data_IF_207457611364
#
_entry.id   IF_207457611364
#
_cell.length_a   1.000
_cell.length_b   1.000
_cell.length_c   1.000
_cell.angle_alpha   90.00
_cell.angle_beta   90.00
_cell.angle_gamma   90.00
#
_symmetry.space_group_name_H-M   'P 1'
#
loop_
_entity.id
_entity.type
_entity.pdbx_description
1 polymer ?
#
# COMPACT_ATOMS: atom_id res chain seq x y z
N UNK A 1 -4.02 -21.94 -29.82
CA UNK A 1 -4.25 -20.51 -30.54
C UNK A 1 -3.06 -20.37 -30.56
N UNK A 2 -2.65 -20.38 -32.18
CA UNK A 2 -1.41 -20.32 -33.35
C UNK A 2 -0.56 -19.22 -32.87
N UNK A 3 0.72 -19.27 -33.31
CA UNK A 3 1.60 -18.52 -33.28
C UNK A 3 2.23 -18.41 -34.31
N UNK A 4 2.09 -17.28 -35.67
CA UNK A 4 2.98 -16.39 -36.47
C UNK A 4 4.63 -16.47 -35.97
N UNK A 5 4.98 -17.34 -36.44
CA UNK A 5 6.76 -17.23 -36.84
C UNK A 5 7.27 -16.00 -37.92
N UNK A 6 7.53 -14.93 -37.86
CA UNK A 6 7.82 -14.82 -39.19
C UNK A 6 9.66 -14.06 -39.10
N UNK A 7 10.77 -14.77 -39.60
CA UNK A 7 12.00 -14.89 -39.91
C UNK A 7 12.07 -14.11 -41.45
N UNK A 8 12.51 -12.94 -41.74
CA UNK A 8 12.98 -12.68 -43.13
C UNK A 8 14.02 -11.99 -43.03
N UNK A 9 15.56 -12.93 -43.90
CA UNK A 9 16.77 -12.74 -44.31
C UNK A 9 16.50 -11.97 -45.73
N UNK A 10 17.06 -10.90 -45.42
CA UNK A 10 17.73 -10.93 -47.43
C UNK A 10 18.63 -11.87 -48.09
N UNK A 11 18.66 -12.12 -49.49
CA UNK A 11 19.93 -11.58 -49.91
C UNK A 11 19.89 -10.43 -51.38
N UNK A 12 20.60 -9.48 -51.26
CA UNK A 12 22.02 -8.97 -52.35
C UNK A 12 21.41 -8.92 -53.62
N UNK A 13 22.19 -7.74 -54.18
CA UNK A 13 22.84 -7.15 -55.01
C UNK A 13 22.55 -8.07 -56.79
N UNK A 14 22.15 -7.34 -57.93
CA UNK A 14 23.16 -6.54 -59.01
C UNK A 14 22.49 -6.23 -59.81
N UNK A 15 23.59 -5.00 -60.72
CA UNK A 15 24.15 -4.50 -62.16
C UNK A 15 23.06 -3.33 -62.48
N UNK A 16 24.34 -2.70 -62.79
CA UNK A 16 24.47 -1.71 -63.73
C UNK A 16 24.05 -1.65 -65.12
N UNK A 17 23.63 -0.55 -65.72
CA UNK A 17 23.75 -0.06 -67.16
C UNK A 17 23.81 1.72 -67.47
N UNK A 18 24.81 1.69 -67.97
CA UNK A 18 25.85 3.14 -68.05
C UNK A 18 25.15 3.89 -69.55
N UNK A 19 25.70 4.77 -69.56
CA UNK A 19 25.72 6.29 -70.72
C UNK A 19 24.92 7.41 -70.35
N UNK A 20 25.47 8.72 -70.50
CA UNK A 20 26.19 9.19 -71.16
C UNK A 20 26.14 10.94 -71.33
N UNK A 21 27.39 11.43 -71.62
CA UNK A 21 27.77 12.99 -71.91
C UNK A 21 27.16 14.12 -70.64
N UNK A 22 27.72 15.25 -70.44
CA UNK A 22 28.88 16.22 -71.48
C UNK A 22 29.18 17.41 -70.27
N UNK A 23 30.51 17.56 -70.83
CA UNK A 23 30.68 19.08 -70.66
C UNK A 23 31.44 19.50 -69.51
N UNK A 24 32.36 19.74 -69.29
CA UNK A 24 33.50 20.62 -69.16
C UNK A 24 32.91 21.87 -68.42
N UNK A 25 33.49 22.48 -67.13
CA UNK A 25 33.49 24.02 -66.24
C UNK A 25 34.84 23.94 -65.76
N UNK A 26 35.40 25.03 -65.74
CA UNK A 26 36.69 25.16 -64.83
C UNK A 26 36.59 25.99 -64.09
N UNK A 27 37.59 25.39 -62.96
CA UNK A 27 37.95 26.17 -61.94
C UNK A 27 37.85 25.71 -60.18
N UNK A 28 38.59 26.54 -59.15
CA UNK A 28 39.00 26.34 -57.88
C UNK A 28 39.52 25.33 -57.47
N UNK A 29 40.00 25.47 -56.58
CA UNK A 29 41.01 24.74 -55.29
C UNK A 29 39.86 24.54 -54.13
N UNK A 30 39.48 22.92 -54.36
CA UNK A 30 38.73 22.72 -53.38
C UNK A 30 39.77 22.16 -51.87
N UNK A 31 39.97 23.22 -50.91
CA UNK A 31 40.97 22.52 -49.55
C UNK A 31 40.09 21.44 -49.46
N UNK A 32 40.98 20.59 -49.26
CA UNK A 32 41.00 19.15 -48.49
C UNK A 32 39.54 19.60 -47.14
N UNK A 33 38.38 19.61 -47.42
CA UNK A 33 37.50 19.20 -46.12
C UNK A 33 37.14 17.87 -46.73
N UNK A 34 38.20 17.00 -46.11
CA UNK A 34 38.08 15.41 -45.34
C UNK A 34 36.95 15.98 -44.38
N UNK A 35 35.55 15.69 -44.88
CA UNK A 35 34.72 15.33 -43.84
C UNK A 35 35.06 13.96 -43.72
N UNK A 36 35.68 13.80 -42.31
CA UNK A 36 35.78 12.51 -42.25
C UNK A 36 34.21 11.72 -42.09
N UNK A 37 34.43 10.75 -42.74
CA UNK A 37 32.88 9.90 -42.89
C UNK A 37 32.40 10.18 -41.32
N UNK A 38 30.95 11.06 -40.54
CA UNK A 38 30.63 10.29 -39.69
C UNK A 38 30.88 9.39 -39.29
N UNK A 39 31.23 8.68 -38.08
CA UNK A 39 31.30 7.37 -37.76
C UNK A 39 30.19 6.63 -37.62
N UNK A 40 29.74 5.64 -38.68
CA UNK A 40 28.62 4.86 -38.26
C UNK A 40 27.58 5.47 -36.77
N UNK A 41 26.62 5.79 -36.66
CA UNK A 41 25.88 6.07 -35.44
C UNK A 41 25.79 4.23 -35.47
N UNK A 42 25.94 3.14 -34.50
CA UNK A 42 25.31 2.16 -34.19
C UNK A 42 24.14 2.46 -33.24
N UNK A 43 23.04 1.86 -33.80
CA UNK A 43 22.11 1.82 -32.61
C UNK A 43 21.17 0.37 -32.23
N UNK A 44 22.37 -0.51 -31.32
CA UNK A 44 22.32 -1.53 -31.02
C UNK A 44 21.37 -1.38 -29.62
N UNK A 45 20.29 -2.59 -29.97
CA UNK A 45 19.38 -2.25 -28.54
C UNK A 45 19.56 -3.77 -28.14
N UNK A 46 20.32 -4.12 -26.82
CA UNK A 46 19.85 -5.15 -26.49
C UNK A 46 18.40 -5.16 -25.54
N UNK A 47 17.66 -6.52 -25.77
CA UNK A 47 16.26 -6.19 -25.03
C UNK A 47 16.15 -7.45 -24.41
N UNK A 48 16.96 -7.63 -23.26
CA UNK A 48 16.70 -8.50 -22.43
C UNK A 48 15.26 -9.07 -22.02
N UNK A 49 14.75 -10.58 -22.31
CA UNK A 49 13.13 -11.05 -22.06
C UNK A 49 12.76 -10.72 -20.67
N UNK A 50 12.19 -10.27 -20.09
CA UNK A 50 11.17 -10.39 -19.03
C UNK A 50 10.21 -11.33 -18.94
N UNK A 51 10.27 -11.89 -16.90
CA UNK A 51 9.12 -12.77 -16.87
C UNK A 51 8.23 -11.31 -15.85
N UNK A 52 7.09 -11.84 -16.47
CA UNK A 52 5.94 -10.99 -15.64
C UNK A 52 5.32 -11.84 -14.59
N UNK A 53 5.82 -12.03 -13.47
CA UNK A 53 5.75 -12.74 -12.36
C UNK A 53 4.80 -11.76 -11.63
N UNK A 54 3.79 -12.02 -11.19
CA UNK A 54 2.82 -10.85 -10.33
C UNK A 54 3.00 -10.60 -9.12
N UNK A 55 3.86 -9.95 -8.43
CA UNK A 55 4.08 -9.91 -7.15
C UNK A 55 2.73 -9.42 -6.75
N UNK A 56 2.31 -10.36 -5.33
CA UNK A 56 0.96 -10.48 -5.08
C UNK A 56 1.19 -8.95 -3.80
N UNK A 57 0.09 -8.44 -3.97
CA UNK A 57 -0.58 -7.58 -2.55
C UNK A 57 -0.44 -7.63 -1.38
N UNK A 58 -0.56 -9.31 -1.19
CA UNK A 58 -0.48 -9.95 0.23
C UNK A 58 0.63 -9.70 0.95
N UNK A 59 2.06 -9.41 0.22
CA UNK A 59 3.27 -9.27 0.78
C UNK A 59 3.49 -7.88 1.52
N UNK A 60 2.59 -7.01 0.69
CA UNK A 60 2.61 -5.94 2.04
C UNK A 60 1.32 -4.79 2.46
N UNK A 61 0.72 -6.36 2.90
CA UNK A 61 -0.52 -6.02 3.85
C UNK A 61 -0.33 -6.37 5.37
N UNK A 62 -0.43 -5.42 6.37
CA UNK A 62 -0.26 -5.75 7.74
C UNK A 62 -1.07 -7.24 8.10
N UNK A 63 -0.35 -8.05 8.74
CA UNK A 63 -1.24 -9.30 9.32
C UNK A 63 -2.66 -9.69 9.76
N UNK A 64 -3.10 -8.34 10.06
CA UNK A 64 -4.55 -8.02 10.55
C UNK A 64 -5.48 -8.06 9.07
N UNK A 65 -4.85 -7.83 7.90
CA UNK A 65 -5.48 -7.80 6.75
C UNK A 65 -5.02 -9.17 5.81
N UNK A 66 -5.77 -9.84 5.43
CA UNK A 66 -6.30 -11.17 4.58
C UNK A 66 -6.84 -10.99 3.19
N UNK A 67 -6.43 -11.34 2.04
CA UNK A 67 -7.09 -11.00 1.20
C UNK A 67 -8.15 -12.52 0.84
N UNK A 68 -9.59 -12.20 0.78
CA UNK A 68 -10.19 -13.72 0.10
C UNK A 68 -11.34 -13.21 -0.89
N UNK A 69 -12.16 -14.08 -0.73
CA UNK A 69 -13.51 -14.09 -2.03
C UNK A 69 -14.64 -14.29 -1.56
N UNK A 70 -15.64 -13.41 -1.67
CA UNK A 70 -16.95 -13.63 -1.44
C UNK A 70 -18.09 -13.49 -2.49
N UNK A 71 -18.79 -14.26 -2.65
CA UNK A 71 -19.35 -14.39 -4.14
C UNK A 71 -18.51 -14.61 -4.89
N UNK A 72 -17.57 -14.80 -5.51
CA UNK A 72 -16.63 -14.69 -6.80
C UNK A 72 -16.20 -13.69 -7.07
N UNK A 73 -16.30 -12.76 -5.82
CA UNK A 73 -15.52 -11.13 -5.71
C UNK A 73 -14.30 -11.36 -5.30
N UNK A 74 -13.26 -10.83 -5.45
CA UNK A 74 -12.22 -10.91 -4.14
C UNK A 74 -12.31 -9.20 -3.06
N UNK A 75 -12.24 -9.77 -2.28
CA UNK A 75 -12.15 -8.74 -1.02
C UNK A 75 -11.77 -8.93 -0.05
N UNK A 76 -11.18 -7.73 0.84
CA UNK A 76 -9.95 -8.14 2.07
C UNK A 76 -11.07 -8.24 3.19
N UNK A 77 -10.48 -9.01 4.01
CA UNK A 77 -10.86 -8.76 5.32
C UNK A 77 -10.06 -8.48 6.43
N UNK A 78 -10.39 -7.72 7.19
CA UNK A 78 -9.67 -7.30 8.55
C UNK A 78 -10.65 -7.83 9.75
N UNK A 79 -9.46 -8.15 10.41
CA UNK A 79 -9.35 -8.52 11.58
C UNK A 79 -10.18 -7.55 12.88
N UNK A 80 -11.06 -8.91 14.11
CA UNK A 80 -12.05 -8.07 14.58
C UNK A 80 -11.39 -6.84 15.64
N UNK A 81 -11.68 -5.93 15.46
CA UNK A 81 -11.19 -4.44 16.79
C UNK A 81 -12.08 -5.07 17.62
N UNK A 82 -11.79 -4.98 18.81
CA UNK A 82 -12.45 -4.61 20.02
C UNK A 82 -11.87 -3.82 21.30
N UNK A 83 -12.93 -3.32 22.26
CA UNK A 83 -12.25 -1.78 23.11
C UNK A 83 -13.31 -2.08 24.17
N UNK A 84 -12.89 -2.32 25.22
CA UNK A 84 -13.77 -1.90 26.70
C UNK A 84 -13.61 -0.99 27.60
N UNK A 85 -14.64 -0.65 28.36
CA UNK A 85 -14.25 0.89 29.35
C UNK A 85 -15.34 0.77 30.29
N UNK A 86 -15.20 0.88 31.62
CA UNK A 86 -15.63 0.80 32.87
C UNK A 86 -15.54 2.20 33.66
N UNK A 87 -16.95 2.50 33.94
CA UNK A 87 -17.39 3.69 33.88
C UNK A 87 -18.30 3.80 35.56
N UNK A 88 -17.35 4.35 36.60
CA UNK A 88 -17.45 4.02 37.74
C UNK A 88 -18.78 5.13 38.68
N UNK A 89 -19.57 4.46 39.10
CA UNK A 89 -20.59 5.32 39.47
C UNK A 89 -20.35 6.55 40.56
N UNK A 90 -19.27 6.72 41.04
CA UNK A 90 -18.71 8.48 41.28
C UNK A 90 -18.36 8.75 39.77
N UNK A 91 -18.17 8.34 39.10
CA UNK A 91 -17.82 9.10 37.98
C UNK A 91 -19.18 9.74 37.07
N UNK A 92 -19.88 9.23 36.98
CA UNK A 92 -21.28 9.16 36.35
C UNK A 92 -22.13 9.88 37.66
N UNK A 93 -21.88 9.92 38.51
CA UNK A 93 -22.82 10.60 39.68
C UNK A 93 -21.93 10.96 40.51
N UNK A 94 -21.44 12.47 40.17
CA UNK A 94 -20.74 13.50 41.48
C UNK A 94 -21.51 13.56 42.65
N UNK A 95 -22.79 13.76 42.53
CA UNK A 95 -23.36 13.97 43.85
C UNK A 95 -23.45 12.59 44.97
N UNK A 96 -23.38 11.26 44.34
CA UNK A 96 -23.12 9.74 44.78
C UNK A 96 -21.56 10.03 45.85
N UNK A 97 -21.12 10.41 45.39
CA UNK A 97 -19.81 10.82 46.43
C UNK A 97 -19.76 10.75 47.47
N UNK A 98 -20.69 12.34 47.87
CA UNK A 98 -20.98 12.51 49.12
C UNK A 98 -22.08 10.86 50.30
N UNK A 99 -22.49 10.56 49.50
CA UNK A 99 -23.53 9.70 49.71
C UNK A 99 -22.44 7.86 50.36
N UNK A 100 -21.23 7.54 49.85
CA UNK A 100 -20.62 6.32 49.76
C UNK A 100 -21.21 5.81 50.83
N UNK A 101 -21.60 4.90 50.82
CA UNK A 101 -21.41 3.36 51.96
C UNK A 101 -23.43 3.96 52.68
N UNK A 102 -23.58 4.60 52.39
CA UNK A 102 -25.05 4.91 53.10
C UNK A 102 -26.29 4.21 52.07
N UNK A 103 -27.07 3.71 52.51
CA UNK A 103 -28.32 3.15 52.13
C UNK A 103 -29.66 5.01 51.87
N UNK A 104 -29.71 4.90 50.73
CA UNK A 104 -30.50 6.42 50.19
C UNK A 104 -31.14 6.26 49.00
N UNK A 105 -31.77 6.88 48.32
CA UNK A 105 -32.33 6.98 46.98
C UNK A 105 -31.23 7.70 46.11
N UNK A 106 -30.95 7.27 44.62
CA UNK A 106 -30.13 7.52 43.81
C UNK A 106 -30.77 8.40 43.60
N UNK A 107 -29.57 9.52 43.66
CA UNK A 107 -30.03 10.94 42.88
C UNK A 107 -30.05 10.89 41.26
N UNK A 108 -30.91 11.51 40.50
CA UNK A 108 -30.91 11.14 38.85
C UNK A 108 -29.47 12.13 38.70
N UNK A 109 -29.02 11.20 37.75
CA UNK A 109 -27.97 11.51 36.83
C UNK A 109 -27.69 11.74 35.10
N UNK A 110 -27.04 12.68 34.79
CA UNK A 110 -26.42 12.19 33.34
C UNK A 110 -25.49 12.11 33.06
N UNK A 111 -25.01 11.09 32.30
CA UNK A 111 -23.27 11.04 32.42
C UNK A 111 -23.00 11.05 30.49
N UNK A 112 -22.11 11.75 30.11
CA UNK A 112 -21.88 11.57 28.41
C UNK A 112 -20.00 10.80 28.58
N UNK A 113 -19.65 10.03 27.51
CA UNK A 113 -18.51 10.04 27.19
C UNK A 113 -18.52 8.93 26.25
N UNK A 114 -17.17 8.60 25.87
CA UNK A 114 -17.04 7.56 24.49
C UNK A 114 -15.90 7.05 24.60
N UNK A 115 -16.14 5.80 23.82
CA UNK A 115 -15.10 4.57 24.05
C UNK A 115 -14.72 4.72 22.41
N UNK A 116 -12.88 4.74 22.16
CA UNK A 116 -12.75 4.92 20.57
C UNK A 116 -11.82 3.56 20.84
N UNK A 117 -11.90 2.79 19.36
CA UNK A 117 -11.36 1.92 18.96
C UNK A 117 -10.99 2.16 18.04
N UNK A 118 -9.49 2.35 18.30
CA UNK A 118 -8.92 2.16 16.93
C UNK A 118 -8.31 1.20 16.01
N UNK A 119 -7.90 1.03 15.05
CA UNK A 119 -6.98 -0.35 14.41
C UNK A 119 -6.00 -0.46 15.12
N UNK A 120 -5.69 -2.14 15.55
CA UNK A 120 -4.99 -2.54 16.16
C UNK A 120 -3.33 -2.33 15.60
N UNK A 121 -3.36 -1.80 14.27
CA UNK A 121 -1.74 -1.61 13.91
C UNK A 121 -1.72 -0.44 13.08
N UNK A 122 -0.55 0.39 13.33
CA UNK A 122 -0.40 1.42 12.87
C UNK A 122 -0.30 1.62 11.44
N UNK A 123 0.21 0.33 10.51
CA UNK A 123 -0.01 0.41 9.51
C UNK A 123 -1.52 0.43 8.67
N UNK A 124 -2.25 0.22 9.30
CA UNK A 124 -3.40 0.00 8.78
C UNK A 124 -4.37 1.65 8.80
N UNK A 125 -4.20 2.49 7.65
CA UNK A 125 -4.82 3.98 8.24
C UNK A 125 -6.33 3.93 8.11
N UNK A 126 -6.50 3.25 6.56
CA UNK A 126 -8.47 3.18 6.37
C UNK A 126 -8.65 2.43 5.46
N UNK A 127 -9.78 2.18 5.75
CA UNK A 127 -10.83 0.82 5.18
C UNK A 127 -11.77 0.93 4.36
N UNK A 128 -12.16 0.71 3.23
CA UNK A 128 -13.42 1.14 2.58
C UNK A 128 -14.15 -0.41 2.57
N UNK A 129 -15.14 -0.26 4.01
CA UNK A 129 -16.20 -1.00 4.22
C UNK A 129 -17.02 -1.33 2.71
N UNK A 130 -17.33 -2.37 2.76
CA UNK A 130 -18.46 -3.17 2.15
C UNK A 130 -19.68 -3.43 2.80
N UNK A 131 -19.08 -4.71 4.39
CA UNK A 131 -19.63 -4.46 5.32
C UNK A 131 -19.11 -4.99 6.43
N UNK A 132 -19.88 -4.44 7.81
CA UNK A 132 -19.47 -4.76 8.59
C UNK A 132 -20.48 -5.22 9.90
N UNK A 133 -20.06 -5.61 10.72
CA UNK A 133 -21.11 -5.77 11.96
C UNK A 133 -20.30 -5.06 13.18
N UNK A 134 -21.23 -4.41 13.87
CA UNK A 134 -20.73 -3.93 15.35
C UNK A 134 -21.20 -4.01 16.43
N UNK A 135 -20.41 -4.72 17.32
CA UNK A 135 -21.37 -5.42 18.60
C UNK A 135 -21.08 -4.48 19.56
N UNK A 136 -22.42 -4.16 20.43
CA UNK A 136 -21.83 -3.30 21.13
C UNK A 136 -22.61 -3.90 22.43
N UNK A 137 -22.04 -3.82 24.10
CA UNK A 137 -22.34 -4.45 24.89
C UNK A 137 -22.55 -3.70 26.00
N UNK A 138 -23.34 -3.46 26.73
CA UNK A 138 -23.54 -2.61 28.14
C UNK A 138 -24.35 -3.62 29.38
N UNK A 139 -23.14 -3.65 30.01
CA UNK A 139 -23.18 -4.53 31.29
C UNK A 139 -23.27 -3.71 32.56
N UNK A 140 -24.01 -4.09 33.20
CA UNK A 140 -24.48 -3.51 34.37
C UNK A 140 -24.25 -4.17 35.55
N UNK A 141 -22.72 -3.23 36.69
CA UNK A 141 -22.67 -3.64 37.37
C UNK A 141 -23.02 -3.16 38.85
N UNK A 142 -23.72 -2.29 38.69
CA UNK A 142 -24.19 -1.22 40.13
C UNK A 142 -25.29 -2.56 40.82
N UNK A 143 -25.63 -1.87 41.53
CA UNK A 143 -26.53 -3.03 42.63
C UNK A 143 -28.35 -2.18 41.82
N UNK A 144 -28.00 -1.76 41.13
CA UNK A 144 -29.58 -1.02 40.66
C UNK A 144 -29.84 -1.00 38.96
N UNK A 145 -31.18 -0.86 38.45
CA UNK A 145 -31.35 -0.99 37.35
C UNK A 145 -31.21 0.87 36.88
N UNK A 146 -30.00 1.13 36.27
CA UNK A 146 -29.81 2.84 35.56
C UNK A 146 -30.83 3.13 34.55
N UNK A 147 -31.45 2.26 34.32
CA UNK A 147 -32.62 2.65 33.20
C UNK A 147 -33.65 3.00 33.90
N UNK A 148 -33.95 2.77 35.13
CA UNK A 148 -34.85 3.22 35.92
C UNK A 148 -36.57 2.53 35.14
N UNK A 149 -37.17 1.52 35.09
CA UNK A 149 -38.27 1.40 34.30
C UNK A 149 -39.03 1.89 34.67
N UNK A 150 -39.52 2.09 35.91
CA UNK A 150 -40.90 2.98 36.87
C UNK A 150 -40.49 4.19 36.78
N UNK A 151 -39.60 5.28 36.64
CA UNK A 151 -39.84 6.13 36.47
C UNK A 151 -40.28 6.65 35.22
N UNK A 152 -41.31 8.12 35.52
CA UNK A 152 -41.58 8.67 35.00
C UNK A 152 -40.74 10.58 34.28
N UNK A 153 -40.04 10.67 33.71
CA UNK A 153 -39.88 9.52 32.44
C UNK A 153 -38.65 8.39 32.83
N UNK A 154 -38.78 7.21 32.45
CA UNK A 154 -38.23 6.12 32.42
C UNK A 154 -36.15 6.90 31.93
N UNK A 155 -35.58 6.34 32.26
CA UNK A 155 -33.77 6.46 31.80
C UNK A 155 -33.79 6.04 30.48
N UNK A 156 -32.30 6.43 30.20
CA UNK A 156 -32.68 5.72 29.10
C UNK A 156 -30.42 5.75 28.49
N UNK A 157 -30.41 5.03 27.62
CA UNK A 157 -28.99 5.03 26.90
C UNK A 157 -28.92 4.96 25.67
N UNK A 158 -28.12 6.44 24.71
CA UNK A 158 -28.12 6.68 23.84
C UNK A 158 -26.54 6.83 22.72
N UNK A 159 -26.70 5.39 22.07
CA UNK A 159 -25.36 5.49 21.79
C UNK A 159 -25.31 5.79 19.98
N UNK A 160 -23.97 6.20 19.90
CA UNK A 160 -23.80 6.78 18.54
C UNK A 160 -22.54 6.58 18.22
N UNK A 161 -22.07 5.50 16.98
CA UNK A 161 -21.07 5.30 16.54
C UNK A 161 -20.49 6.22 15.45
N UNK A 162 -19.30 6.44 15.14
CA UNK A 162 -18.69 7.67 14.31
C UNK A 162 -17.24 7.25 13.95
N UNK A 163 -16.63 7.37 12.37
CA UNK A 163 -15.85 7.45 11.66
C UNK A 163 -15.11 8.27 13.10
N UNK A 164 -13.70 7.84 13.46
CA UNK A 164 -12.64 8.55 14.13
C UNK A 164 -12.05 10.24 13.68
N UNK A 165 -11.80 9.51 12.35
CA UNK A 165 -11.11 10.99 11.94
C UNK A 165 -12.11 11.82 11.78
N UNK A 166 -13.18 11.70 10.92
CA UNK A 166 -14.13 12.67 10.45
C UNK A 166 -14.81 13.51 11.26
N UNK A 167 -15.60 12.25 11.94
CA UNK A 167 -16.73 12.37 13.08
C UNK A 167 -17.92 12.00 12.40
N UNK A 168 -17.98 11.63 11.56
CA UNK A 168 -19.19 11.21 10.80
C UNK A 168 -19.91 9.75 11.02
N UNK A 169 -21.38 10.28 11.26
CA UNK A 169 -22.15 9.25 12.41
C UNK A 169 -22.49 8.12 10.98
N UNK A 170 -21.99 6.61 11.14
CA UNK A 170 -22.07 5.88 11.15
C UNK A 170 -23.41 5.03 11.62
N UNK A 171 -24.03 4.89 12.75
CA UNK A 171 -25.40 4.49 13.16
C UNK A 171 -25.64 4.92 14.75
N UNK A 172 -26.70 5.08 15.20
CA UNK A 172 -27.40 5.33 16.60
C UNK A 172 -28.00 4.38 17.12
N UNK A 173 -28.23 3.95 18.57
CA UNK A 173 -29.06 3.05 18.85
C UNK A 173 -29.86 4.18 19.94
N UNK A 174 -31.10 4.50 20.46
CA UNK A 174 -31.90 4.63 21.66
C UNK A 174 -31.96 3.24 22.82
N UNK A 175 -31.51 3.26 23.75
CA UNK A 175 -31.89 1.77 24.36
C UNK A 175 -32.90 2.81 25.66
N UNK A 176 -34.00 2.56 25.60
CA UNK A 176 -35.65 3.03 27.00
C UNK A 176 -35.84 1.91 27.75
N UNK A 177 -35.69 2.51 29.10
CA UNK A 177 -36.13 1.63 30.95
C UNK A 177 -37.36 1.52 30.33
N UNK A 178 -38.35 2.12 29.74
CA UNK A 178 -39.54 1.70 29.61
C UNK A 178 -39.77 0.37 29.00
N UNK A 179 -39.03 0.09 27.76
CA UNK A 179 -39.25 -1.06 26.78
C UNK A 179 -38.29 -2.20 27.07
N UNK A 180 -36.93 -2.04 28.15
CA UNK A 180 -35.90 -2.68 27.93
C UNK A 180 -35.02 -2.39 29.12
N UNK A 181 -35.69 -2.71 30.23
CA UNK A 181 -34.37 -2.44 31.42
C UNK A 181 -33.26 -3.40 31.82
N UNK A 182 -32.12 -2.73 32.20
CA UNK A 182 -31.12 -3.48 32.58
C UNK A 182 -30.68 -3.61 34.27
N UNK A 183 -31.35 -4.82 34.82
CA UNK A 183 -31.28 -5.07 36.29
C UNK A 183 -29.47 -4.96 36.60
N UNK A 184 -29.75 -5.63 37.57
CA UNK A 184 -28.08 -5.58 38.34
C UNK A 184 -27.60 -6.65 37.56
N UNK A 185 -26.08 -7.03 37.34
CA UNK A 185 -25.81 -7.73 36.82
C UNK A 185 -26.41 -8.13 35.41
N UNK A 186 -27.08 -7.88 34.66
CA UNK A 186 -26.91 -7.81 33.61
C UNK A 186 -26.40 -7.37 32.28
N UNK A 187 -26.53 -7.93 31.15
CA UNK A 187 -25.94 -7.11 29.90
C UNK A 187 -26.91 -6.94 28.73
N UNK A 188 -26.98 -5.69 28.15
CA UNK A 188 -27.44 -5.72 26.84
C UNK A 188 -26.48 -5.68 25.62
N UNK A 189 -27.06 -6.30 24.89
CA UNK A 189 -26.41 -7.11 23.96
C UNK A 189 -26.77 -6.11 22.22
N UNK A 190 -26.25 -5.59 21.37
CA UNK A 190 -27.32 -5.18 20.00
C UNK A 190 -26.10 -5.71 18.95
N UNK A 191 -25.98 -5.93 18.10
CA UNK A 191 -25.64 -6.03 16.83
C UNK A 191 -26.14 -4.81 15.50
N UNK A 192 -25.09 -3.92 15.24
CA UNK A 192 -25.27 -2.60 14.15
C UNK A 192 -24.88 -3.32 13.07
N UNK A 193 -25.51 -3.28 11.68
CA UNK A 193 -24.96 -3.91 10.21
C UNK A 193 -24.47 -2.41 9.96
N UNK A 194 -22.80 -2.56 9.70
CA UNK A 194 -22.59 -1.46 8.84
C UNK A 194 -22.22 -1.40 7.57
N UNK A 195 -23.60 -0.66 6.79
CA UNK A 195 -23.34 -0.81 5.20
C UNK A 195 -21.79 0.05 4.54
N UNK A 196 -22.20 0.21 3.38
CA UNK A 196 -20.75 0.99 2.87
C UNK A 196 -20.07 1.93 3.39
N UNK A 197 -19.20 1.81 3.73
CA UNK A 197 -18.73 3.40 4.30
C UNK A 197 -17.07 3.45 4.61
N UNK A 198 -16.40 4.16 4.83
CA UNK A 198 -14.97 4.71 4.83
C UNK A 198 -14.84 4.70 6.71
N UNK A 199 -13.78 4.05 6.93
CA UNK A 199 -13.29 4.16 8.45
C UNK A 199 -11.59 4.40 8.18
N UNK A 200 -11.21 5.86 8.91
CA UNK A 200 -10.31 5.92 9.08
C UNK A 200 -9.94 5.83 10.65
N UNK A 201 -8.37 6.09 10.92
CA UNK A 201 -8.07 5.42 11.76
C UNK A 201 -8.86 4.44 13.05
N UNK A 202 -10.03 4.20 12.67
CA UNK A 202 -10.74 3.39 13.84
C UNK A 202 -12.35 3.98 13.93
N UNK A 203 -12.99 3.51 14.77
CA UNK A 203 -14.04 4.09 14.97
C UNK A 203 -14.17 4.54 16.20
N UNK A 204 -15.90 5.27 16.67
CA UNK A 204 -15.45 5.97 17.88
C UNK A 204 -16.99 5.21 18.44
N UNK A 205 -17.43 5.12 19.61
CA UNK A 205 -18.83 5.13 20.28
C UNK A 205 -19.26 6.13 21.25
N UNK A 206 -19.55 7.54 20.92
CA UNK A 206 -20.54 8.14 22.10
C UNK A 206 -21.60 7.34 22.83
N UNK A 207 -21.53 7.80 24.01
CA UNK A 207 -22.77 7.28 25.05
C UNK A 207 -22.82 8.31 25.96
N UNK A 208 -24.27 8.41 26.08
CA UNK A 208 -24.65 9.19 26.94
C UNK A 208 -26.29 8.41 27.58
N UNK A 209 -25.65 8.94 28.89
CA UNK A 209 -26.77 7.89 29.35
C UNK A 209 -27.84 8.79 30.82
N UNK A 210 -28.90 8.59 31.12
CA UNK A 210 -29.68 9.57 32.02
C UNK A 210 -30.32 8.25 32.67
N UNK A 211 -30.35 8.53 34.00
CA UNK A 211 -31.03 7.91 35.24
C UNK A 211 -31.62 8.98 35.98
N UNK A 212 -32.96 8.74 36.17
CA UNK A 212 -33.65 9.56 36.55
C UNK A 212 -33.98 8.60 38.32
N UNK A 213 -34.39 9.72 39.05
CA UNK A 213 -35.07 9.16 40.16
C UNK A 213 -36.39 8.54 40.27
N UNK A 214 -36.38 7.48 40.70
CA UNK A 214 -37.85 6.57 40.94
C UNK A 214 -37.61 6.12 42.56
N UNK A 215 -37.54 7.02 43.26
CA UNK A 215 -37.07 6.62 44.64
C UNK A 215 -36.88 5.03 45.58
N UNK A 216 -35.95 4.38 44.10
CA UNK A 216 -35.42 3.42 44.99
C UNK A 216 -34.22 3.82 45.71
N UNK A 217 -34.04 2.64 47.27
CA UNK A 217 -33.12 3.22 48.07
C UNK A 217 -32.45 1.94 47.99
N UNK A 218 -30.40 1.98 47.67
CA UNK A 218 -29.72 1.41 47.74
C UNK A 218 -28.42 1.84 48.58
N UNK A 219 -27.65 1.06 48.44
CA UNK A 219 -26.08 1.23 49.79
C UNK A 219 -25.26 1.78 48.12
N UNK A 220 -25.21 2.94 48.35
CA UNK A 220 -24.50 3.72 47.54
C UNK A 220 -22.95 3.10 47.15
N UNK A 221 -22.34 2.28 46.58
CA UNK A 221 -20.87 2.54 46.67
C UNK A 221 -20.42 2.94 45.21
N UNK A 222 -19.30 3.26 45.24
CA UNK A 222 -18.72 4.33 43.85
C UNK A 222 -18.37 3.50 43.13
N UNK A 223 -17.44 3.06 43.67
CA UNK A 223 -16.75 1.65 42.79
C UNK A 223 -17.36 0.80 41.99
N UNK A 224 -18.94 0.51 42.07
CA UNK A 224 -19.52 -0.14 41.18
C UNK A 224 -19.74 0.18 39.78
N UNK A 225 -19.51 -0.33 38.51
CA UNK A 225 -19.61 0.43 37.22
C UNK A 225 -20.80 -0.15 36.38
N UNK A 226 -20.95 0.67 35.28
CA UNK A 226 -21.27 -0.04 33.74
C UNK A 226 -20.16 0.32 32.94
N UNK A 227 -20.29 -1.18 32.57
CA UNK A 227 -18.93 -1.59 31.19
C UNK A 227 -19.85 -1.48 29.98
N UNK A 228 -19.35 -0.57 29.49
CA UNK A 228 -19.50 -0.33 27.68
C UNK A 228 -18.40 -1.21 26.69
N UNK A 229 -18.67 -2.26 25.91
CA UNK A 229 -17.62 -3.04 25.11
C UNK A 229 -17.87 -2.90 23.80
N UNK A 230 -17.19 -2.32 22.97
CA UNK A 230 -17.99 -2.51 21.72
C UNK A 230 -17.04 -3.60 20.48
N UNK A 231 -16.85 -3.91 19.56
CA UNK A 231 -16.36 -4.94 18.67
C UNK A 231 -16.52 -4.98 17.47
N UNK A 232 -16.30 -4.66 16.48
CA UNK A 232 -16.29 -4.44 15.48
C UNK A 232 -15.77 -5.31 14.39
N UNK A 233 -16.86 -6.56 14.25
CA UNK A 233 -16.48 -8.00 13.75
C UNK A 233 -16.85 -8.03 12.19
N UNK A 234 -16.62 -9.05 11.40
CA UNK A 234 -16.56 -9.75 10.17
C UNK A 234 -16.32 -8.48 8.76
N UNK A 235 -15.32 -7.84 9.21
CA UNK A 235 -15.27 -6.27 8.39
C UNK A 235 -14.52 -6.91 6.55
N UNK A 236 -15.67 -6.83 6.07
CA UNK A 236 -15.17 -7.34 4.41
C UNK A 236 -14.93 -5.44 3.87
N UNK A 237 -13.94 -5.59 2.63
CA UNK A 237 -13.62 -4.53 2.75
C UNK A 237 -13.06 -4.55 1.03
N UNK A 238 -13.82 -3.70 0.15
CA UNK A 238 -13.18 -3.19 -1.14
C UNK A 238 -11.89 -2.88 -1.17
N UNK A 239 -11.59 -2.19 -0.50
CA UNK A 239 -10.16 -1.39 -0.63
C UNK A 239 -9.59 -1.17 0.99
N UNK A 240 -8.26 -1.36 1.01
CA UNK A 240 -7.26 -0.99 2.50
C UNK A 240 -5.74 0.25 2.47
N UNK A 241 -5.64 1.22 3.07
CA UNK A 241 -4.82 1.85 2.95
C UNK A 241 -4.31 2.12 4.14
N UNK A 242 -2.82 1.09 3.56
CA UNK A 242 -1.74 0.55 4.52
C UNK A 242 -0.39 1.95 4.33
N UNK A 243 0.10 1.89 5.23
CA UNK A 243 1.31 2.51 5.82
C UNK A 243 2.58 1.71 4.90
N UNK A 244 3.43 1.31 4.29
CA UNK A 244 4.71 0.32 3.75
C UNK A 244 5.95 1.25 4.34
N UNK A 245 6.59 0.65 5.30
CA UNK A 245 7.74 0.69 5.95
C UNK A 245 9.02 -0.30 5.14
N UNK A 246 9.44 0.38 4.01
CA UNK A 246 10.64 0.27 3.66
C UNK A 246 10.99 -1.91 3.88
N UNK A 247 9.87 -2.61 3.00
CA UNK A 247 10.07 -3.71 2.46
C UNK A 247 10.96 -3.93 1.48
N UNK A 248 11.63 -4.56 1.13
CA UNK A 248 12.50 -5.14 0.17
C UNK A 248 12.12 -5.78 -0.36
N UNK A 249 11.78 -5.26 -2.28
CA UNK A 249 11.63 -5.98 -3.08
C UNK A 249 12.73 -6.51 -3.65
N UNK A 250 12.90 -7.88 -3.70
CA UNK A 250 14.06 -8.60 -4.39
C UNK A 250 13.65 -9.53 -5.69
N UNK A 251 13.97 -9.03 -6.45
CA UNK A 251 13.75 -9.88 -8.01
C UNK A 251 14.88 -10.25 -8.83
N UNK A 252 15.20 -11.14 -9.67
CA UNK A 252 15.97 -12.03 -10.21
C UNK A 252 16.39 -12.29 -11.94
N UNK A 253 16.67 -12.35 -12.82
CA UNK A 253 16.55 -12.18 -14.29
C UNK A 253 18.02 -12.55 -14.41
N UNK A 254 17.69 -13.65 -16.11
CA UNK A 254 18.76 -13.91 -16.70
C UNK A 254 18.40 -12.39 -18.35
N UNK A 255 19.56 -12.58 -18.98
CA UNK A 255 19.20 -11.58 -20.42
C UNK A 255 20.41 -12.11 -20.89
N UNK A 256 20.13 -12.72 -22.52
CA UNK A 256 21.04 -13.19 -22.89
C UNK A 256 21.73 -12.25 -23.67
N UNK A 257 23.15 -12.24 -24.64
CA UNK A 257 23.91 -11.02 -24.94
C UNK A 257 24.23 -11.59 -26.28
N UNK A 258 23.96 -11.51 -27.18
CA UNK A 258 24.52 -11.88 -28.49
C UNK A 258 26.21 -11.44 -28.70
N UNK A 259 27.06 -12.38 -29.67
CA UNK A 259 27.95 -12.69 -29.23
C UNK A 259 28.85 -12.20 -30.47
N UNK A 260 28.12 -11.88 -31.70
CA UNK A 260 29.21 -10.58 -32.26
C UNK A 260 29.27 -8.89 -31.81
N UNK A 261 28.24 -8.44 -30.87
CA UNK A 261 28.56 -7.50 -30.46
C UNK A 261 29.43 -7.33 -29.34
N UNK A 262 30.00 -8.32 -28.88
CA UNK A 262 31.25 -7.97 -27.92
C UNK A 262 32.24 -7.35 -27.95
N UNK A 263 33.17 -7.98 -29.30
CA UNK A 263 34.13 -8.09 -29.41
C UNK A 263 34.70 -6.63 -30.04
N UNK A 264 33.48 -5.74 -30.77
CA UNK A 264 33.59 -4.31 -31.29
C UNK A 264 33.14 -3.43 -30.20
N UNK A 265 32.53 -3.83 -29.14
CA UNK A 265 32.03 -3.19 -27.87
C UNK A 265 33.61 -2.54 -27.10
N UNK A 266 34.26 -3.32 -26.86
CA UNK A 266 35.48 -3.45 -25.76
C UNK A 266 36.42 -2.40 -26.45
N UNK A 267 36.79 -2.49 -27.46
CA UNK A 267 37.65 -1.16 -28.53
C UNK A 267 37.66 0.25 -28.31
N UNK A 268 36.04 0.16 -29.07
CA UNK A 268 35.19 1.38 -29.20
C UNK A 268 34.41 2.05 -28.45
N UNK A 269 33.58 1.57 -27.92
CA UNK A 269 32.52 2.30 -26.91
C UNK A 269 33.31 3.44 -25.59
N UNK A 270 32.69 4.73 -25.63
CA UNK A 270 33.00 5.38 -24.70
C UNK A 270 32.35 5.53 -23.61
N UNK A 271 30.67 5.12 -23.98
CA UNK A 271 29.49 5.04 -23.15
C UNK A 271 28.50 4.52 -23.65
N UNK A 272 27.80 4.06 -22.58
CA UNK A 272 26.65 3.38 -23.01
C UNK A 272 25.21 4.34 -22.15
N UNK A 273 24.01 4.49 -22.79
CA UNK A 273 22.69 5.14 -22.09
C UNK A 273 22.29 3.89 -22.03
N UNK A 274 21.18 3.76 -20.88
CA UNK A 274 20.06 2.97 -20.75
C UNK A 274 18.70 3.73 -20.34
N UNK A 275 17.71 2.74 -20.59
CA UNK A 275 16.02 3.35 -20.88
C UNK A 275 15.90 2.60 -20.26
N UNK A 276 15.23 2.44 -18.89
CA UNK A 276 14.46 1.39 -17.69
C UNK A 276 13.07 2.27 -17.60
N UNK A 277 12.06 1.80 -18.03
CA UNK A 277 10.79 1.71 -17.89
C UNK A 277 10.04 1.10 -17.11
N UNK A 278 9.67 0.93 -15.91
CA UNK A 278 9.16 0.25 -14.57
C UNK A 278 7.49 0.69 -15.09
N UNK A 279 6.93 -0.56 -15.67
CA UNK A 279 5.23 -0.63 -15.68
C UNK A 279 4.74 -0.56 -14.47
N UNK A 280 3.91 -0.57 -13.70
CA UNK A 280 3.18 -1.17 -12.50
C UNK A 280 1.80 -0.08 -12.28
N UNK A 281 0.80 -1.25 -11.90
CA UNK A 281 -0.55 -0.28 -11.65
C UNK A 281 -0.90 0.15 -10.14
N UNK A 282 0.03 0.14 -9.22
CA UNK A 282 -0.36 0.63 -8.05
C UNK A 282 0.81 2.18 -7.83
N UNK A 283 0.07 3.02 -7.11
CA UNK A 283 1.02 4.18 -6.84
C UNK A 283 1.91 3.43 -5.51
N UNK A 284 3.36 3.71 -5.76
CA UNK A 284 4.58 3.43 -5.11
C UNK A 284 5.71 4.29 -5.23
N UNK A 285 5.89 4.86 -3.93
CA UNK A 285 6.94 5.53 -3.89
C UNK A 285 7.76 4.67 -3.37
N UNK A 286 9.42 5.26 -3.92
CA UNK A 286 10.91 4.88 -3.35
C UNK A 286 11.92 4.54 -4.31
N UNK A 287 12.85 4.22 -3.32
CA UNK A 287 14.37 3.87 -4.40
C UNK A 287 14.13 2.73 -4.69
N UNK A 288 14.72 2.67 -6.50
CA UNK A 288 14.87 1.31 -6.92
C UNK A 288 16.32 1.12 -7.18
N UNK A 289 16.54 -0.05 -6.71
CA UNK A 289 18.04 -0.31 -6.95
C UNK A 289 18.08 -1.17 -7.95
N UNK A 290 19.05 -0.90 -9.23
CA UNK A 290 19.28 -2.05 -10.26
C UNK A 290 20.56 -2.68 -10.61
N UNK A 291 20.78 -3.46 -10.49
CA UNK A 291 21.83 -4.20 -10.18
C UNK A 291 22.03 -5.28 -11.60
N UNK A 292 23.60 -5.37 -12.49
CA UNK A 292 23.57 -5.73 -13.51
C UNK A 292 24.60 -6.77 -12.96
N UNK A 293 25.11 -8.15 -12.96
CA UNK A 293 25.91 -9.34 -12.78
C UNK A 293 25.94 -10.22 -13.22
N UNK A 294 27.73 -10.65 -13.19
CA UNK A 294 27.79 -12.34 -14.16
C UNK A 294 27.36 -13.47 -13.71
N UNK A 295 26.37 -13.20 -12.09
CA UNK A 295 25.74 -14.58 -11.72
C UNK A 295 24.56 -13.94 -10.59
N UNK A 296 23.66 -15.02 -10.43
CA UNK A 296 22.73 -14.69 -9.59
C UNK A 296 23.21 -13.85 -8.05
N UNK A 297 24.30 -14.90 -7.62
CA UNK A 297 24.92 -15.25 -6.70
C UNK A 297 25.47 -13.28 -6.21
N UNK A 298 25.95 -13.06 -7.26
CA UNK A 298 26.53 -11.87 -7.02
C UNK A 298 25.91 -10.62 -7.11
N UNK A 299 24.81 -10.49 -7.54
CA UNK A 299 23.52 -9.51 -7.20
C UNK A 299 23.13 -8.67 -6.41
N UNK A 300 23.56 -7.25 -5.74
CA UNK A 300 23.62 -6.91 -4.93
C UNK A 300 24.27 -7.54 -3.92
N UNK A 301 25.44 -8.16 -4.26
CA UNK A 301 26.53 -7.94 -3.35
C UNK A 301 27.50 -6.83 -2.74
N UNK A 302 27.32 -5.90 -3.44
CA UNK A 302 28.34 -4.94 -3.61
C UNK A 302 30.30 -4.99 -3.79
N UNK A 303 29.85 -5.92 -4.44
CA UNK A 303 31.71 -6.27 -4.93
C UNK A 303 31.46 -5.31 -6.25
N UNK A 304 32.21 -4.54 -6.73
CA UNK A 304 32.15 -3.82 -7.87
C UNK A 304 32.64 -4.64 -8.94
N UNK A 305 33.59 -5.39 -9.00
CA UNK A 305 34.11 -6.25 -10.20
C UNK A 305 32.84 -7.65 -10.54
N UNK A 306 31.91 -7.50 -9.74
CA UNK A 306 31.42 -8.25 -9.95
C UNK A 306 29.72 -8.27 -10.63
N UNK A 307 29.63 -6.33 -10.25
CA UNK A 307 28.22 -5.79 -9.93
C UNK A 307 28.11 -4.81 -10.94
N UNK A 308 27.28 -4.58 -11.40
CA UNK A 308 27.34 -3.03 -11.71
C UNK A 308 26.01 -2.31 -11.57
N UNK A 309 25.83 -1.24 -10.57
CA UNK A 309 24.77 -0.59 -10.10
C UNK A 309 24.37 0.24 -10.83
N UNK A 310 22.74 0.00 -11.19
CA UNK A 310 21.95 1.44 -11.37
C UNK A 310 21.76 2.64 -10.32
N UNK A 311 21.77 3.52 -10.02
CA UNK A 311 21.44 3.64 -8.66
C UNK A 311 20.83 5.72 -9.15
N UNK A 312 19.89 5.99 -8.23
CA UNK A 312 19.28 7.40 -8.34
C UNK A 312 17.62 6.88 -9.01
N UNK A 313 17.24 5.48 -9.38
CA UNK A 313 15.98 5.05 -9.87
C UNK A 313 14.97 5.28 -8.95
N UNK A 314 13.70 5.65 -9.48
CA UNK A 314 12.55 6.11 -8.24
C UNK A 314 11.52 4.93 -8.84
N UNK A 315 10.80 4.90 -7.77
CA UNK A 315 9.59 3.99 -8.61
C UNK A 315 8.29 4.79 -9.06
N UNK A 316 8.47 4.82 -10.09
CA UNK A 316 7.93 5.59 -10.89
C UNK A 316 6.90 5.11 -11.97
N UNK A 317 5.27 4.68 -11.52
CA UNK A 317 4.28 3.61 -12.60
C UNK A 317 4.93 4.85 -13.69
N UNK A 318 5.46 4.07 -15.08
CA UNK A 318 5.08 4.41 -16.34
C UNK A 318 6.13 5.63 -16.83
N UNK A 319 6.80 5.86 -16.07
CA UNK A 319 7.83 6.88 -16.34
C UNK A 319 9.26 6.05 -16.70
N UNK A 320 9.42 6.67 -18.00
CA UNK A 320 10.85 5.95 -18.31
C UNK A 320 12.50 6.77 -17.59
N UNK A 321 13.05 5.91 -17.13
CA UNK A 321 14.05 6.43 -16.16
C UNK A 321 15.00 6.13 -17.27
N UNK A 322 15.80 7.58 -17.32
CA UNK A 322 17.30 7.06 -18.18
C UNK A 322 18.46 7.51 -17.14
N UNK A 323 19.86 6.82 -17.82
CA UNK A 323 20.70 6.74 -17.38
C UNK A 323 22.29 6.62 -18.06
N UNK A 324 23.33 6.81 -17.66
CA UNK A 324 24.76 6.58 -18.29
C UNK A 324 25.57 5.57 -17.68
N UNK A 325 25.97 4.75 -18.62
CA UNK A 325 27.05 3.62 -18.04
C UNK A 325 28.83 4.12 -18.52
N UNK A 326 29.05 4.10 -17.44
CA UNK A 326 30.44 4.83 -18.08
C UNK A 326 31.43 3.42 -18.16
N UNK A 327 32.71 3.98 -19.02
CA UNK A 327 33.39 2.95 -19.99
C UNK A 327 34.02 1.14 -18.33
N UNK A 328 33.96 2.38 -17.32
CA UNK A 328 34.41 0.94 -16.50
C UNK A 328 33.49 -0.14 -16.02
N UNK A 329 32.41 0.52 -16.30
CA UNK A 329 30.96 -0.47 -15.98
C UNK A 329 30.59 -0.92 -17.11
N UNK A 330 31.36 -0.77 -18.44
CA UNK A 330 31.12 -1.33 -19.93
C UNK A 330 31.93 -2.61 -19.68
N UNK A 331 33.80 -2.25 -19.18
CA UNK A 331 34.67 -3.15 -19.10
C UNK A 331 34.32 -4.17 -18.11
N UNK A 332 33.58 -4.01 -16.87
CA UNK A 332 32.93 -4.62 -15.70
C UNK A 332 32.22 -6.06 -16.06
N UNK A 333 31.08 -5.34 -17.42
CA UNK A 333 30.21 -6.31 -18.04
C UNK A 333 30.54 -7.41 -18.78
N UNK A 334 32.11 -6.89 -19.52
CA UNK A 334 32.57 -7.81 -20.19
C UNK A 334 33.53 -9.06 -19.85
N UNK A 335 33.74 -9.08 -18.73
CA UNK A 335 34.39 -9.52 -17.95
C UNK A 335 34.11 -10.68 -16.99
N UNK A 336 32.16 -10.53 -17.09
CA UNK A 336 31.57 -11.59 -16.50
C UNK A 336 31.69 -12.76 -16.91
N UNK A 337 32.14 -14.20 -16.25
CA UNK A 337 32.58 -15.21 -16.37
C UNK A 337 31.91 -15.93 -17.15
N UNK A 338 30.43 -15.91 -17.47
CA UNK A 338 29.26 -16.17 -18.64
C UNK A 338 29.15 -15.10 -19.46
N UNK A 339 29.33 -15.09 -20.60
CA UNK A 339 29.60 -14.12 -21.87
C UNK A 339 28.59 -14.17 -22.31
N UNK A 340 27.59 -15.04 -22.39
CA UNK A 340 26.33 -15.11 -23.18
C UNK A 340 25.19 -14.84 -22.60
N UNK A 341 25.38 -14.75 -20.96
CA UNK A 341 24.42 -14.26 -20.06
C UNK A 341 24.60 -13.18 -19.09
N UNK A 342 24.42 -12.34 -19.34
CA UNK A 342 24.07 -11.50 -18.04
C UNK A 342 22.76 -11.53 -16.95
N UNK A 343 22.94 -11.17 -15.59
CA UNK A 343 21.81 -11.33 -14.67
C UNK A 343 21.80 -9.76 -13.94
N UNK A 344 20.39 -9.97 -14.19
CA UNK A 344 19.55 -8.65 -14.04
C UNK A 344 18.68 -8.74 -12.53
N UNK A 345 19.26 -7.97 -11.76
CA UNK A 345 18.50 -8.15 -10.41
C UNK A 345 17.37 -6.53 -10.34
N UNK A 346 16.59 -6.43 -9.54
CA UNK A 346 16.08 -4.98 -8.75
C UNK A 346 16.05 -5.50 -7.76
N UNK A 347 16.00 -4.24 -6.77
CA UNK A 347 16.18 -4.08 -5.45
C UNK A 347 15.21 -2.68 -5.14
N UNK A 348 13.89 -3.12 -4.89
CA UNK A 348 12.79 -1.75 -4.61
C UNK A 348 13.07 -1.84 -3.17
N UNK A 349 13.20 -0.35 -2.30
CA UNK A 349 12.04 -0.47 -1.00
C UNK A 349 11.21 0.73 -1.43
N UNK A 350 10.21 0.14 -1.53
CA UNK A 350 8.58 0.58 -1.64
C UNK A 350 8.86 1.53 -0.07
N UNK A 351 8.48 2.46 0.06
CA UNK A 351 8.36 3.57 1.25
C UNK A 351 7.02 4.25 1.17
N UNK A 352 5.64 3.78 1.64
CA UNK A 352 4.89 4.88 2.16
C UNK A 352 5.19 5.45 3.35
N UNK A 353 5.53 6.70 3.57
CA UNK A 353 5.20 7.00 4.86
C UNK A 353 4.45 8.51 4.59
N UNK A 354 3.72 8.22 6.20
CA UNK A 354 2.66 9.39 6.78
C UNK A 354 3.49 10.73 6.94
N UNK A 355 4.01 11.80 5.98
CA UNK A 355 4.47 12.79 6.44
C UNK A 355 3.29 14.01 7.04
N UNK A 356 3.46 14.07 7.95
CA UNK A 356 2.54 15.26 8.68
C UNK A 356 2.71 16.50 7.83
N UNK A 357 3.12 16.52 6.13
CA UNK A 357 3.31 17.77 5.81
C UNK A 357 2.83 17.95 4.63
N UNK A 358 1.75 17.47 4.76
CA UNK A 358 0.84 17.57 3.73
C UNK A 358 0.60 17.22 1.98
N UNK A 359 1.63 15.88 2.01
CA UNK A 359 1.21 15.24 0.60
C UNK A 359 1.44 13.70 1.70
N UNK A 360 0.55 12.89 1.32
CA UNK A 360 0.85 11.29 2.22
C UNK A 360 1.23 10.66 1.08
N UNK A 361 1.88 9.70 1.03
CA UNK A 361 2.60 8.97 -0.05
C UNK A 361 2.06 7.51 0.81
N UNK A 362 0.70 6.84 0.57
CA UNK A 362 -0.33 6.12 1.20
C UNK A 362 -0.54 5.11 0.01
N UNK A 363 -0.37 3.97 0.05
CA UNK A 363 -0.63 3.59 -1.17
C UNK A 363 -2.05 2.92 -0.76
N UNK A 364 -2.91 2.81 -1.58
CA UNK A 364 -4.36 1.95 -1.73
C UNK A 364 -4.57 1.25 -2.56
N UNK A 365 -4.74 -0.01 -1.77
CA UNK A 365 -4.83 -1.34 -2.21
C UNK A 365 -6.29 -1.95 -2.24
N UNK A 366 -6.22 -2.53 -3.43
CA UNK A 366 -7.35 -3.22 -3.61
C UNK A 366 -7.31 -4.48 -3.98
N UNK A 367 -8.13 -5.68 -3.75
CA UNK A 367 -7.79 -7.27 -4.10
C UNK A 367 -7.23 -7.42 -5.19
N UNK A 368 -7.81 -7.16 -6.37
CA UNK A 368 -7.63 -7.57 -7.84
C UNK A 368 -6.09 -6.63 -7.95
N UNK A 369 -5.51 -5.80 -7.47
CA UNK A 369 -4.17 -5.35 -7.96
C UNK A 369 -2.88 -6.27 -7.96
N UNK A 370 -2.45 -6.40 -8.71
CA UNK A 370 -1.20 -7.28 -9.16
C UNK A 370 0.02 -6.20 -9.84
N UNK A 371 0.72 -6.11 -8.75
CA UNK A 371 2.65 -5.56 -9.43
C UNK A 371 2.78 -6.26 -10.61
N UNK A 372 2.56 -5.82 -11.14
CA UNK A 372 3.10 -6.22 -12.74
C UNK A 372 4.16 -5.38 -12.87
N UNK A 373 5.29 -5.85 -12.73
CA UNK A 373 6.53 -5.12 -12.62
C UNK A 373 7.25 -5.45 -14.34
N UNK A 374 6.93 -4.26 -15.29
CA UNK A 374 7.94 -4.63 -16.68
C UNK A 374 8.94 -3.46 -16.59
N UNK A 375 10.13 -4.63 -16.75
CA UNK A 375 11.45 -3.93 -16.78
C UNK A 375 11.83 -3.54 -18.04
N UNK A 376 11.31 -2.76 -19.22
CA UNK A 376 12.85 -2.24 -20.47
C UNK A 376 13.97 -1.50 -20.14
N UNK A 377 14.58 -2.45 -20.45
CA UNK A 377 16.38 -2.12 -20.41
C UNK A 377 16.66 -2.08 -21.58
N UNK A 378 16.33 -0.69 -22.49
CA UNK A 378 17.31 -0.20 -23.70
C UNK A 378 18.50 0.30 -23.96
N UNK A 379 19.85 -0.40 -24.00
CA UNK A 379 20.83 0.23 -24.10
C UNK A 379 21.13 0.67 -25.61
N UNK A 380 21.30 1.75 -25.50
CA UNK A 380 21.93 2.39 -26.68
C UNK A 380 23.13 2.97 -26.68
N UNK A 381 24.31 2.51 -27.18
CA UNK A 381 25.64 2.64 -27.30
C UNK A 381 25.95 4.09 -28.20
N UNK A 382 26.48 4.69 -27.79
CA UNK A 382 27.46 5.72 -28.81
C UNK A 382 28.88 5.27 -29.05
N UNK A 383 28.84 4.51 -30.14
CA UNK A 383 30.61 4.77 -30.41
C UNK A 383 31.39 5.92 -30.71
N UNK A 384 31.79 6.24 -30.21
CA UNK A 384 33.24 7.43 -30.36
C UNK A 384 34.00 7.18 -31.32
N UNK A 385 34.34 7.40 -32.76
CA UNK A 385 34.84 7.67 -33.96
C UNK A 385 36.34 7.88 -32.92
#
# INVERSE_FOLDING_TARGET
MEVPVLAIIRPAVSRLRPLLLSAAGVGLAVLAACELPKAPEWDIRVMAPFSSDPMSIVDFLPALITADSLDGQAVFRVEAQQQDTAYSLGEMCPACLALAGQTVAVPTFEYTDSLVVPFSDTDLVSVEILSAALTLRVRNNLNFDPLRPTADPPGYVALAVRDLASGALIDSLLISGASEPLPAGDTLEYVLDIGPAQLTDGFRVWFHASSPDDGQTVQIDNNLSVVLDAALDEIVAAAVTVLVDGDTLDERFTAEVDQDFRQELAERVDSATYELVLVHNVEVDGTLEVSIAGSEVDLFSDMPDREVRLRGLVFTAGVPQYGELNKEQIECIERFPNPDSVYVGYRGVASGTRTDFGRPNLSRLTPDLTLDTELTVTSKIRVGG
#
